data_IF_593627109407
#
_entry.id   IF_593627109407
#
_cell.length_a   1.000
_cell.length_b   1.000
_cell.length_c   1.000
_cell.angle_alpha   90.00
_cell.angle_beta   90.00
_cell.angle_gamma   90.00
#
_symmetry.space_group_name_H-M   'P 1'
#
loop_
_entity.id
_entity.type
_entity.pdbx_description
1 polymer ?
#
# COMPACT_ATOMS: atom_id res chain seq x y z
N UNK A 1 26.92 8.20 -11.53
CA UNK A 1 26.27 9.56 -11.95
C UNK A 1 26.49 10.82 -11.76
N UNK A 2 26.25 11.60 -12.21
CA UNK A 2 26.85 13.00 -11.97
C UNK A 2 25.16 13.76 -11.33
N UNK A 3 25.49 13.90 -10.05
CA UNK A 3 24.55 14.47 -9.66
C UNK A 3 24.77 16.17 -9.68
N UNK A 4 24.07 16.39 -10.62
CA UNK A 4 23.53 17.94 -11.16
C UNK A 4 23.58 18.71 -9.67
N UNK A 5 23.89 19.39 -8.95
CA UNK A 5 24.00 20.19 -7.93
C UNK A 5 22.86 21.31 -8.04
N UNK A 6 22.40 21.58 -8.60
CA UNK A 6 21.25 22.37 -8.83
C UNK A 6 19.95 21.56 -9.25
N UNK A 7 19.40 20.22 -9.46
CA UNK A 7 18.17 19.95 -9.25
C UNK A 7 17.89 20.13 -7.74
N UNK A 8 16.34 20.69 -8.45
CA UNK A 8 15.62 21.04 -7.15
C UNK A 8 14.98 19.74 -6.55
N UNK A 9 15.31 19.12 -5.37
CA UNK A 9 14.71 18.35 -4.57
C UNK A 9 13.15 18.14 -4.88
N UNK A 10 12.87 17.19 -5.27
CA UNK A 10 11.70 16.93 -5.83
C UNK A 10 10.96 16.70 -4.70
N UNK A 11 9.76 17.65 -4.65
CA UNK A 11 9.15 17.36 -3.32
C UNK A 11 7.50 16.77 -3.58
N UNK A 12 7.13 15.79 -3.26
CA UNK A 12 5.50 15.38 -3.45
C UNK A 12 4.28 16.17 -3.43
N UNK A 13 3.60 16.52 -4.25
CA UNK A 13 2.73 17.60 -4.05
C UNK A 13 1.56 17.13 -3.14
N UNK A 14 1.56 17.13 -2.08
CA UNK A 14 0.78 16.81 -0.73
C UNK A 14 -0.09 18.06 -0.79
N UNK A 15 -0.09 19.30 -1.17
CA UNK A 15 -1.30 20.14 -1.55
C UNK A 15 -2.23 20.05 -1.93
N UNK A 16 -1.90 19.46 -3.47
CA UNK A 16 -2.96 18.90 -4.69
C UNK A 16 -3.80 17.83 -4.15
N UNK A 17 -3.02 16.94 -3.41
CA UNK A 17 -3.40 15.64 -2.83
C UNK A 17 -4.44 15.80 -1.64
N UNK A 18 -4.02 16.53 -0.77
CA UNK A 18 -5.02 17.06 0.04
C UNK A 18 -6.51 17.36 0.06
N UNK A 19 -6.00 18.50 -0.55
CA UNK A 19 -7.66 19.99 -1.79
C UNK A 19 -7.98 18.45 -2.14
N UNK A 20 -7.51 17.79 -3.19
CA UNK A 20 -8.86 16.75 -3.71
C UNK A 20 -9.50 15.85 -2.96
N UNK A 21 -8.49 15.29 -2.02
CA UNK A 21 -9.39 14.52 -0.93
C UNK A 21 -10.31 14.70 0.34
N UNK A 22 -10.17 16.61 0.44
CA UNK A 22 -11.05 17.01 1.40
C UNK A 22 -11.81 17.51 0.41
N UNK A 23 -12.02 17.72 -0.85
CA UNK A 23 -13.15 17.67 -1.18
C UNK A 23 -13.90 16.78 -1.75
N UNK A 24 -13.29 15.80 -2.38
CA UNK A 24 -13.94 14.25 -2.12
C UNK A 24 -14.99 13.47 -1.00
N UNK A 25 -14.20 13.90 0.07
CA UNK A 25 -14.52 13.57 1.39
C UNK A 25 -16.00 14.47 1.68
N UNK A 26 -15.80 15.65 1.32
CA UNK A 26 -16.93 16.54 1.88
C UNK A 26 -17.93 16.52 0.88
N UNK A 27 -17.74 16.15 -0.21
CA UNK A 27 -19.46 15.72 -1.51
C UNK A 27 -19.42 14.70 -1.40
N UNK A 28 -19.28 13.28 -0.25
CA UNK A 28 -19.17 12.11 -0.16
C UNK A 28 -20.21 12.51 1.16
N UNK A 29 -19.53 13.32 2.27
CA UNK A 29 -20.61 13.46 3.36
C UNK A 29 -21.98 14.07 3.00
N UNK A 30 -21.55 14.82 2.28
CA UNK A 30 -22.65 16.07 1.63
C UNK A 30 -23.90 15.28 1.19
N UNK A 31 -23.45 14.18 0.33
CA UNK A 31 -24.34 13.29 -0.22
C UNK A 31 -25.38 12.79 0.31
N UNK A 32 -24.54 11.52 1.91
CA UNK A 32 -25.05 11.33 2.81
C UNK A 32 -25.92 12.11 4.00
N UNK A 33 -25.68 13.37 4.41
CA UNK A 33 -26.74 14.21 4.71
C UNK A 33 -27.56 14.69 3.61
N UNK A 34 -27.84 14.65 2.64
CA UNK A 34 -28.96 14.91 1.70
C UNK A 34 -29.74 14.12 1.05
N UNK A 35 -29.28 12.55 1.30
CA UNK A 35 -29.79 11.25 0.64
C UNK A 35 -30.48 10.72 2.38
N UNK A 36 -30.08 11.01 3.30
CA UNK A 36 -30.60 10.40 4.78
C UNK A 36 -29.97 11.53 5.77
N UNK A 37 -31.03 12.46 6.09
CA UNK A 37 -30.47 13.58 6.82
C UNK A 37 -30.73 12.80 8.18
N UNK A 38 -31.83 12.17 8.72
CA UNK A 38 -32.18 11.66 9.73
C UNK A 38 -31.25 11.02 10.34
N UNK A 39 -30.48 10.02 9.50
CA UNK A 39 -29.55 9.00 9.63
C UNK A 39 -27.88 9.57 10.08
N UNK A 40 -27.79 10.37 8.99
CA UNK A 40 -26.84 11.55 8.99
C UNK A 40 -26.59 12.03 10.77
N UNK A 41 -27.66 12.67 11.00
CA UNK A 41 -27.65 13.87 12.06
C UNK A 41 -27.15 12.68 13.72
N UNK A 42 -28.14 11.57 13.37
CA UNK A 42 -27.65 10.31 14.43
C UNK A 42 -26.34 9.87 14.39
N UNK A 43 -25.81 9.52 13.39
CA UNK A 43 -24.70 9.37 13.15
C UNK A 43 -22.95 10.09 13.76
N UNK A 44 -23.60 11.47 13.62
CA UNK A 44 -22.58 12.69 13.53
C UNK A 44 -22.65 13.14 15.00
N UNK A 45 -23.82 12.88 15.76
CA UNK A 45 -24.19 13.18 16.98
C UNK A 45 -23.34 12.15 18.09
N UNK A 46 -22.22 11.27 17.20
CA UNK A 46 -21.92 10.15 18.42
C UNK A 46 -19.90 10.54 18.45
N UNK A 47 -19.66 11.37 18.39
CA UNK A 47 -18.33 11.70 18.36
C UNK A 47 -17.36 10.89 19.00
N UNK A 48 -17.72 10.42 20.18
CA UNK A 48 -16.65 9.70 20.41
C UNK A 48 -17.07 7.71 20.02
N UNK A 49 -17.99 7.51 19.45
CA UNK A 49 -18.38 6.12 19.01
C UNK A 49 -17.77 6.41 17.65
N UNK A 50 -17.86 7.22 16.87
CA UNK A 50 -17.25 7.68 15.36
C UNK A 50 -15.72 7.50 15.49
N UNK A 51 -15.11 7.90 16.55
CA UNK A 51 -13.62 7.36 17.05
C UNK A 51 -13.44 6.15 17.08
N UNK A 52 -14.02 5.63 17.65
CA UNK A 52 -13.46 4.07 18.20
C UNK A 52 -13.86 2.98 16.99
N UNK A 53 -14.86 3.52 16.33
CA UNK A 53 -15.26 2.71 14.80
C UNK A 53 -14.21 2.95 13.61
N UNK A 54 -13.78 4.20 14.07
CA UNK A 54 -12.93 4.53 12.43
C UNK A 54 -11.40 3.92 13.03
N UNK A 55 -11.05 3.82 14.11
CA UNK A 55 -10.04 2.68 14.75
C UNK A 55 -10.17 1.21 14.55
N UNK A 56 -11.40 0.76 15.12
CA UNK A 56 -11.92 -0.78 14.59
C UNK A 56 -11.60 -0.80 13.36
N UNK A 57 -12.91 -0.23 12.56
CA UNK A 57 -12.77 -0.55 10.81
C UNK A 57 -11.48 -0.65 10.60
N UNK A 58 -10.25 0.38 10.78
CA UNK A 58 -8.81 0.19 10.18
C UNK A 58 -8.27 -1.32 10.46
N UNK A 59 -8.98 -2.30 11.29
CA UNK A 59 -8.14 -3.67 11.19
C UNK A 59 -8.83 -4.16 9.81
N UNK A 60 -9.52 -4.65 9.24
CA UNK A 60 -10.18 -4.99 7.90
C UNK A 60 -9.71 -4.27 7.11
N UNK A 61 -9.70 -2.66 7.09
CA UNK A 61 -8.88 -1.79 6.05
C UNK A 61 -7.43 -2.66 5.74
N UNK A 62 -6.74 -2.60 7.07
CA UNK A 62 -5.31 -3.36 6.96
C UNK A 62 -5.20 -4.66 6.43
N UNK A 63 -6.52 -5.63 6.71
CA UNK A 63 -6.30 -7.01 6.19
C UNK A 63 -6.18 -6.67 4.80
N UNK A 64 -7.46 -5.71 3.92
CA UNK A 64 -7.47 -5.41 2.92
C UNK A 64 -6.08 -5.11 2.12
N UNK A 65 -5.61 -4.30 2.90
CA UNK A 65 -3.84 -3.67 2.28
C UNK A 65 -3.06 -4.75 2.01
N UNK A 66 -3.01 -5.62 3.47
CA UNK A 66 -2.40 -6.65 2.94
C UNK A 66 -2.42 -8.17 1.60
N UNK A 67 -3.41 -8.20 1.71
CA UNK A 67 -4.42 -8.78 0.39
C UNK A 67 -3.85 -7.69 -1.23
N UNK A 68 -4.33 -6.41 -1.12
CA UNK A 68 -4.57 -6.12 -2.45
C UNK A 68 -2.97 -5.62 -2.29
N UNK A 69 -2.10 -5.70 -1.90
CA UNK A 69 -0.88 -5.03 -1.71
C UNK A 69 -0.14 -6.64 -2.54
N UNK A 70 -0.34 -7.46 -2.16
CA UNK A 70 0.30 -8.90 -2.12
C UNK A 70 -0.40 -9.71 -3.04
N UNK A 71 -1.88 -9.61 -4.15
CA UNK A 71 -2.69 -10.10 -4.82
C UNK A 71 -3.14 -8.84 -6.08
N UNK A 72 -3.50 -8.07 -5.73
CA UNK A 72 -3.57 -7.15 -6.98
C UNK A 72 -2.78 -6.18 -6.82
N UNK A 73 -2.10 -5.84 -6.74
CA UNK A 73 -0.76 -4.71 -7.13
C UNK A 73 0.03 -5.70 -7.75
N UNK A 74 0.40 -6.70 -7.09
CA UNK A 74 1.95 -7.30 -7.17
C UNK A 74 1.52 -9.01 -8.49
N UNK A 75 0.12 -8.62 -8.29
CA UNK A 75 -0.48 -10.02 -9.58
C UNK A 75 -1.25 -9.94 -10.59
N UNK A 76 -2.28 -8.58 -10.35
CA UNK A 76 -3.08 -8.47 -10.92
C UNK A 76 -4.24 -9.51 -11.01
N UNK A 77 -5.01 -10.45 -9.93
CA UNK A 77 -5.31 -11.72 -9.95
C UNK A 77 -7.09 -11.13 -10.52
N UNK A 78 -7.40 -9.73 -10.25
CA UNK A 78 -8.52 -9.54 -11.23
C UNK A 78 -8.63 -8.91 -12.26
N UNK A 79 -9.31 -8.53 -13.10
CA UNK A 79 -9.15 -8.32 -14.74
C UNK A 79 -9.76 -7.06 -15.04
N UNK A 80 -9.53 -6.34 -13.77
CA UNK A 80 -9.72 -4.91 -14.11
C UNK A 80 -8.60 -4.23 -13.40
N UNK A 81 -7.52 -4.79 -13.06
CA UNK A 81 -6.34 -4.05 -12.05
C UNK A 81 -5.14 -3.92 -12.86
N UNK A 82 -5.50 -4.71 -14.02
CA UNK A 82 -4.44 -4.21 -14.57
C UNK A 82 -3.34 -2.89 -15.16
N UNK A 83 -4.12 -2.06 -14.60
CA UNK A 83 -3.47 -0.78 -14.50
C UNK A 83 -2.77 -0.48 -13.33
N UNK A 84 -3.02 -0.54 -12.39
CA UNK A 84 -2.92 -0.94 -11.05
C UNK A 84 -1.50 -1.35 -10.86
N UNK A 85 -1.35 -2.71 -11.82
CA UNK A 85 -0.02 -3.90 -11.38
C UNK A 85 0.94 -2.76 -11.91
N UNK A 86 0.51 -2.24 -13.66
CA UNK A 86 1.31 -2.07 -14.19
C UNK A 86 2.22 -0.20 -13.31
N UNK A 87 1.06 0.09 -13.01
CA UNK A 87 1.84 0.69 -12.25
C UNK A 87 2.74 0.91 -10.89
N UNK A 88 2.03 -0.25 -10.12
CA UNK A 88 2.90 -0.44 -9.04
C UNK A 88 4.17 -1.37 -9.31
N UNK A 89 4.05 -2.23 -10.90
CA UNK A 89 5.42 -2.47 -11.18
C UNK A 89 6.30 -2.10 -11.92
N UNK A 90 5.95 -0.78 -11.82
CA UNK A 90 6.64 0.51 -12.54
C UNK A 90 7.27 1.02 -11.79
N UNK A 91 6.86 1.22 -10.17
CA UNK A 91 7.22 1.74 -8.86
C UNK A 91 8.40 1.10 -8.44
N UNK A 92 7.76 -0.26 -8.37
CA UNK A 92 9.13 -1.24 -7.79
C UNK A 92 10.13 -1.59 -8.83
N UNK A 93 10.04 -0.82 -10.14
CA UNK A 93 11.24 -0.95 -11.38
C UNK A 93 12.23 0.30 -10.93
N UNK A 94 11.57 1.20 -10.98
CA UNK A 94 11.97 2.66 -10.92
C UNK A 94 12.79 2.89 -9.62
N UNK A 95 12.07 2.35 -8.60
CA UNK A 95 12.67 1.76 -7.01
C UNK A 95 13.20 1.05 -6.71
N UNK A 96 13.59 0.32 -7.28
CA UNK A 96 14.39 -1.01 -7.68
C UNK A 96 15.49 -1.78 -6.43
N UNK A 97 15.58 -2.56 -5.86
CA UNK A 97 16.38 -3.00 -4.61
C UNK A 97 17.04 -4.33 -5.55
N UNK A 98 17.93 -4.72 -5.76
CA UNK A 98 18.70 -5.77 -6.67
C UNK A 98 20.05 -6.18 -5.91
N UNK A 99 19.64 -7.29 -5.74
CA UNK A 99 21.19 -8.56 -4.44
C UNK A 99 20.76 -9.70 -5.27
N UNK A 100 21.43 -10.17 -6.61
CA UNK A 100 21.02 -11.45 -6.74
C UNK A 100 21.49 -12.90 -6.00
N UNK A 101 21.26 -13.14 -4.74
CA UNK A 101 21.38 -13.89 -3.51
C UNK A 101 20.38 -15.17 -4.73
N UNK A 102 21.28 -16.16 -3.80
CA UNK A 102 21.00 -17.53 -4.26
C UNK A 102 21.11 -18.60 -3.15
N UNK A 103 20.29 -19.61 -2.90
CA UNK A 103 19.61 -20.66 -1.95
C UNK A 103 20.79 -21.81 -2.17
N UNK A 104 21.52 -21.44 -3.21
CA UNK A 104 22.42 -22.89 -3.22
C UNK A 104 24.00 -22.67 -2.81
N UNK A 105 24.24 -21.13 -2.64
CA UNK A 105 25.13 -20.08 -2.54
C UNK A 105 24.68 -19.31 -1.20
N UNK A 106 24.54 -19.97 -0.22
CA UNK A 106 23.62 -18.91 0.89
C UNK A 106 24.66 -18.06 1.86
N UNK A 107 25.88 -18.17 2.11
CA UNK A 107 26.49 -17.61 2.52
C UNK A 107 27.45 -16.82 1.21
N UNK A 108 27.31 -16.65 0.52
CA UNK A 108 28.17 -15.41 -0.69
C UNK A 108 27.52 -14.12 -0.43
N UNK A 109 28.30 -13.19 -0.59
CA UNK A 109 27.99 -11.83 -0.25
C UNK A 109 27.18 -11.55 -1.64
N UNK A 110 26.65 -10.42 -1.81
CA UNK A 110 26.26 -10.03 -3.18
C UNK A 110 26.35 -8.49 -2.74
N UNK A 111 26.84 -7.41 -3.91
CA UNK A 111 26.68 -6.14 -3.68
C UNK A 111 25.49 -6.09 -3.85
N UNK A 112 24.67 -4.75 -3.41
CA UNK A 112 23.00 -4.58 -4.07
C UNK A 112 23.22 -3.09 -4.65
N UNK A 113 22.66 -3.28 -5.62
CA UNK A 113 21.94 -1.93 -6.55
C UNK A 113 20.93 -1.68 -5.90
N UNK A 114 20.57 -0.41 -5.85
CA UNK A 114 19.79 -0.01 -5.01
C UNK A 114 18.96 1.85 -5.65
N UNK A 115 18.02 1.73 -6.18
CA UNK A 115 18.00 3.08 -6.57
C UNK A 115 16.49 3.45 -6.11
N UNK A 116 16.12 2.76 -4.34
CA UNK A 116 14.87 3.01 -3.84
C UNK A 116 14.47 4.52 -3.45
N UNK A 117 15.13 5.48 -3.52
CA UNK A 117 14.96 6.69 -3.15
C UNK A 117 13.88 7.39 -3.99
N UNK A 118 13.05 8.16 -4.26
CA UNK A 118 12.07 8.60 -4.71
C UNK A 118 12.26 10.27 -4.74
N UNK A 119 13.34 10.74 -6.11
CA UNK A 119 14.07 11.59 -5.49
C UNK A 119 13.80 12.57 -7.21
N UNK A 120 12.82 12.23 -8.17
CA UNK A 120 12.31 11.87 -9.49
C UNK A 120 10.73 11.92 -9.74
N UNK A 121 10.62 13.28 -10.65
CA UNK A 121 8.83 13.27 -10.88
C UNK A 121 8.33 12.04 -11.13
N UNK A 122 8.92 11.26 -12.33
CA UNK A 122 8.68 10.11 -12.93
C UNK A 122 8.55 8.80 -11.90
N UNK A 123 8.91 9.04 -10.74
CA UNK A 123 9.32 7.76 -9.64
C UNK A 123 7.93 8.34 -9.16
N UNK A 124 7.73 9.55 -8.46
CA UNK A 124 6.63 10.05 -7.93
C UNK A 124 5.22 9.32 -8.71
N UNK A 125 4.54 9.81 -9.83
CA UNK A 125 3.84 9.49 -10.77
C UNK A 125 3.22 7.96 -10.61
N UNK A 126 4.45 7.21 -10.48
CA UNK A 126 4.17 5.86 -10.65
C UNK A 126 3.77 5.52 -8.74
N UNK A 127 3.67 6.20 -7.96
CA UNK A 127 4.03 5.54 -6.19
C UNK A 127 2.68 5.73 -6.08
N UNK A 128 2.03 7.00 -6.44
CA UNK A 128 0.82 7.51 -6.04
C UNK A 128 -0.68 7.01 -7.02
N UNK A 129 -1.84 7.05 -5.56
CA UNK A 129 -2.76 6.31 -6.28
C UNK A 129 -3.14 7.52 -7.17
N UNK A 130 -4.43 7.35 -8.30
CA UNK A 130 -5.07 8.56 -9.05
C UNK A 130 -5.67 9.25 -7.77
N UNK A 131 -5.49 11.10 -8.16
CA UNK A 131 -6.81 11.38 -7.13
C UNK A 131 -7.37 11.52 -7.09
N UNK A 132 -8.60 10.68 -7.84
CA UNK A 132 -10.34 9.81 -7.96
C UNK A 132 -10.29 8.63 -6.95
N UNK A 133 -9.37 8.05 -6.31
CA UNK A 133 -9.68 7.17 -5.97
C UNK A 133 -10.10 6.92 -4.92
N UNK A 134 -10.58 8.21 -3.86
CA UNK A 134 -11.16 8.13 -2.69
C UNK A 134 -12.36 7.15 -2.87
N UNK A 135 -13.68 7.97 -4.16
CA UNK A 135 -14.88 7.73 -4.00
C UNK A 135 -15.20 6.30 -4.32
N UNK A 136 -14.14 5.62 -5.15
CA UNK A 136 -13.84 4.62 -5.46
C UNK A 136 -13.93 3.59 -4.13
N UNK A 137 -13.03 3.72 -3.28
CA UNK A 137 -12.62 2.74 -2.18
C UNK A 137 -13.50 2.96 -1.18
N UNK A 138 -14.00 4.67 -0.74
CA UNK A 138 -15.56 4.86 -0.38
C UNK A 138 -16.80 3.73 -0.52
N UNK A 139 -16.57 3.43 -1.98
CA UNK A 139 -18.12 2.80 -2.47
C UNK A 139 -17.91 1.20 -2.47
N UNK A 140 -16.60 1.18 -2.16
CA UNK A 140 -16.62 -0.59 -2.17
C UNK A 140 -16.56 -0.58 -1.03
N UNK A 141 -15.78 -0.25 -0.03
CA UNK A 141 -15.85 -0.37 1.49
C UNK A 141 -17.41 0.33 2.39
N UNK A 142 -18.20 0.64 1.68
CA UNK A 142 -19.70 0.91 1.65
C UNK A 142 -20.06 -0.46 1.88
N UNK A 143 -20.08 -0.88 0.78
CA UNK A 143 -20.88 -2.08 0.06
C UNK A 143 -20.25 -3.73 1.31
N UNK A 144 -18.87 -3.26 1.22
CA UNK A 144 -17.99 -4.58 1.76
C UNK A 144 -18.07 -4.42 3.41
N UNK A 145 -18.50 -3.32 4.25
CA UNK A 145 -18.21 -3.20 5.58
C UNK A 145 -19.55 -2.49 5.94
N UNK A 146 -19.32 -0.79 5.63
CA UNK A 146 -20.78 -0.12 5.78
C UNK A 146 -22.06 -0.70 6.37
N UNK A 147 -22.52 -1.06 5.06
CA UNK A 147 -23.99 -1.57 4.85
C UNK A 147 -23.59 -2.46 5.84
N UNK A 148 -23.30 -3.55 5.52
CA UNK A 148 -23.29 -5.22 6.36
C UNK A 148 -23.58 -4.39 7.82
N UNK A 149 -22.35 -3.98 8.68
CA UNK A 149 -22.58 -3.39 10.15
C UNK A 149 -23.48 -2.48 9.71
N UNK A 150 -23.93 -1.53 9.34
CA UNK A 150 -25.40 -0.77 9.66
C UNK A 150 -26.46 -1.36 9.38
N UNK A 151 -26.56 -2.77 9.30
CA UNK A 151 -28.07 -3.28 9.07
C UNK A 151 -27.92 -3.79 10.07
N UNK A 152 -26.38 -4.37 10.88
CA UNK A 152 -26.37 -5.13 12.16
C UNK A 152 -26.68 -4.48 13.92
N UNK A 153 -25.87 -3.20 13.64
CA UNK A 153 -25.79 -2.16 14.29
C UNK A 153 -26.36 -1.07 14.19
N UNK A 154 -27.67 -0.79 14.01
CA UNK A 154 -27.86 0.33 12.82
C UNK A 154 -27.89 1.87 14.24
N UNK A 155 -28.12 1.34 14.90
CA UNK A 155 -27.37 3.41 15.90
C UNK A 155 -26.21 2.60 15.84
N UNK A 156 -24.95 2.32 15.57
CA UNK A 156 -23.97 3.04 15.44
C UNK A 156 -23.42 3.26 14.16
N UNK A 157 -22.46 4.89 14.77
CA UNK A 157 -22.09 5.68 13.71
C UNK A 157 -21.26 4.86 12.11
N UNK A 158 -22.05 4.21 11.89
CA UNK A 158 -20.56 3.05 10.82
C UNK A 158 -20.65 3.69 9.50
N UNK A 159 -21.52 4.37 9.10
CA UNK A 159 -21.28 4.85 7.46
C UNK A 159 -20.51 6.47 7.70
N UNK A 160 -20.57 7.23 8.34
CA UNK A 160 -19.48 8.17 8.67
C UNK A 160 -18.25 7.66 9.18
N UNK A 161 -17.94 6.48 10.01
CA UNK A 161 -16.89 5.70 10.61
C UNK A 161 -16.11 5.17 9.66
N UNK A 162 -16.92 4.17 8.54
CA UNK A 162 -15.88 4.01 7.51
C UNK A 162 -15.67 5.16 6.52
N UNK A 163 -16.35 5.83 6.39
CA UNK A 163 -15.65 7.44 5.20
C UNK A 163 -14.77 7.67 5.91
N UNK A 164 -14.61 7.97 7.71
CA UNK A 164 -13.39 8.31 8.03
C UNK A 164 -12.06 7.76 8.47
N UNK A 165 -12.39 6.29 8.47
CA UNK A 165 -11.64 5.20 8.32
C UNK A 165 -10.32 4.88 6.91
N UNK A 166 -11.43 5.29 5.90
CA UNK A 166 -11.14 4.78 4.24
C UNK A 166 -10.30 5.85 4.38
N UNK A 167 -10.90 7.19 4.68
CA UNK A 167 -9.96 8.58 4.11
C UNK A 167 -8.88 8.52 4.68
N UNK A 168 -8.91 8.59 5.66
CA UNK A 168 -7.38 8.47 6.52
C UNK A 168 -6.46 7.89 6.72
N UNK A 169 -6.89 6.00 6.44
CA UNK A 169 -6.63 5.02 5.81
C UNK A 169 -5.65 5.47 4.49
N UNK A 170 -6.51 5.93 3.53
CA UNK A 170 -5.53 6.37 2.31
C UNK A 170 -4.69 7.59 2.32
N UNK A 171 -5.02 8.63 3.14
CA UNK A 171 -4.28 9.50 3.70
C UNK A 171 -2.47 9.03 4.05
N UNK A 172 -2.80 8.14 5.36
CA UNK A 172 -2.21 7.79 5.86
C UNK A 172 -1.37 6.90 4.71
N UNK A 173 -1.93 6.19 4.06
CA UNK A 173 -1.00 5.26 2.99
C UNK A 173 -0.22 6.11 1.93
N UNK A 174 -0.73 6.95 1.34
CA UNK A 174 0.01 8.07 0.45
C UNK A 174 1.14 8.96 1.47
N UNK A 175 1.22 9.09 2.27
CA UNK A 175 2.13 9.88 3.01
C UNK A 175 2.91 9.31 3.64
N UNK A 176 2.51 8.05 4.25
CA UNK A 176 3.61 7.55 4.68
C UNK A 176 4.39 6.37 3.84
N UNK A 177 4.32 5.87 2.42
CA UNK A 177 5.04 5.60 1.24
C UNK A 177 5.66 6.35 0.89
N UNK A 178 5.54 7.49 0.23
CA UNK A 178 6.45 8.52 0.08
C UNK A 178 7.47 8.82 1.34
N UNK A 179 7.23 8.97 2.81
CA UNK A 179 8.41 9.27 3.84
C UNK A 179 9.27 7.79 3.73
N UNK A 180 8.53 6.84 3.42
CA UNK A 180 9.46 5.32 3.57
C UNK A 180 10.36 5.60 2.34
N UNK A 181 9.75 6.35 1.09
CA UNK A 181 11.27 6.55 0.11
C UNK A 181 11.96 7.98 0.22
N UNK A 182 11.76 8.37 0.80
CA UNK A 182 12.76 9.31 1.42
C UNK A 182 14.40 9.26 0.91
N UNK A 183 15.14 9.85 0.53
CA UNK A 183 16.77 9.98 0.52
C UNK A 183 17.61 8.90 1.91
N UNK A 184 18.15 7.99 1.87
CA UNK A 184 18.56 7.34 3.45
C UNK A 184 19.27 8.19 3.97
N UNK A 185 20.17 8.91 3.29
CA UNK A 185 21.65 9.69 3.48
C UNK A 185 21.30 10.90 4.06
N UNK A 186 19.93 11.39 3.43
CA UNK A 186 19.72 12.49 3.97
C UNK A 186 18.35 12.83 5.43
N UNK A 187 17.66 11.63 5.54
CA UNK A 187 16.50 11.91 6.25
C UNK A 187 16.69 10.33 7.20
N UNK A 188 16.86 9.30 6.91
CA UNK A 188 17.01 8.02 7.58
C UNK A 188 18.35 7.72 8.22
N UNK A 189 19.59 8.21 7.84
CA UNK A 189 21.03 7.90 8.70
C UNK A 189 20.71 8.46 9.81
N UNK A 190 20.32 10.29 10.13
CA UNK A 190 20.17 10.72 10.73
C UNK A 190 19.41 10.48 11.93
N UNK A 191 18.40 10.10 11.61
CA UNK A 191 17.35 9.34 12.60
C UNK A 191 17.38 7.68 13.17
N UNK A 192 18.60 7.09 12.23
CA UNK A 192 19.29 6.00 12.97
C UNK A 192 20.04 5.96 13.84
N UNK A 193 20.85 6.86 13.79
CA UNK A 193 22.09 7.36 14.56
C UNK A 193 21.54 7.67 16.33
N UNK A 194 20.26 7.87 15.95
CA UNK A 194 19.56 8.71 17.35
C UNK A 194 19.76 7.59 18.61
N UNK A 195 19.94 7.54 19.75
CA UNK A 195 20.29 6.53 20.68
C UNK A 195 19.34 6.14 21.10
N UNK A 196 17.90 6.78 21.79
CA UNK A 196 16.49 6.26 21.80
C UNK A 196 15.71 5.67 20.49
N UNK A 197 15.97 6.14 19.60
CA UNK A 197 14.70 5.81 18.60
C UNK A 197 15.16 4.84 17.16
N UNK A 198 16.56 5.21 17.07
CA UNK A 198 17.70 4.89 15.89
C UNK A 198 17.18 2.93 15.61
N UNK A 199 17.25 2.04 16.33
CA UNK A 199 16.87 0.93 16.41
C UNK A 199 15.31 0.51 15.92
N UNK A 200 14.62 1.45 16.26
CA UNK A 200 13.27 1.81 15.57
C UNK A 200 13.39 1.86 14.02
N UNK A 201 13.62 3.17 14.04
CA UNK A 201 13.94 4.10 12.84
C UNK A 201 14.37 2.96 11.67
N UNK A 202 15.45 2.34 11.71
CA UNK A 202 15.68 0.85 11.79
C UNK A 202 14.67 -0.05 10.67
N UNK A 203 14.27 -0.76 11.55
CA UNK A 203 13.15 -1.04 11.47
C UNK A 203 11.76 -1.03 10.47
N UNK A 204 11.45 0.61 10.66
CA UNK A 204 10.60 1.37 10.01
C UNK A 204 10.94 0.86 8.49
N UNK A 205 12.49 1.89 7.99
CA UNK A 205 13.01 2.13 7.08
C UNK A 205 13.14 0.79 6.13
N UNK A 206 13.71 -0.45 7.04
CA UNK A 206 13.61 -1.69 6.89
C UNK A 206 13.07 -2.84 6.30
N UNK A 207 11.99 -2.13 7.08
CA UNK A 207 10.64 -2.92 6.20
C UNK A 207 9.80 -3.07 4.64
N UNK A 208 9.91 -1.74 4.54
CA UNK A 208 9.44 -1.43 2.92
C UNK A 208 10.85 -1.29 2.13
N UNK A 209 11.69 -1.16 2.67
CA UNK A 209 13.16 -1.67 1.37
C UNK A 209 13.47 -3.40 1.39
N UNK A 210 12.69 -3.68 2.33
CA UNK A 210 12.72 -5.22 2.24
C UNK A 210 11.75 -5.59 1.35
N UNK A 211 10.64 -5.24 1.46
CA UNK A 211 9.69 -5.49 0.42
C UNK A 211 10.06 -5.13 -1.01
N UNK A 212 10.77 -4.08 -1.09
CA UNK A 212 11.36 -3.62 -2.58
C UNK A 212 12.58 -4.64 -3.45
N UNK A 213 13.23 -5.57 -2.06
CA UNK A 213 13.77 -6.61 -2.60
C UNK A 213 13.28 -7.57 -2.68
N UNK A 214 12.61 -8.04 -1.76
CA UNK A 214 11.79 -9.29 -2.01
C UNK A 214 10.38 -9.19 -1.45
N UNK A 215 9.80 -8.69 -2.69
CA UNK A 215 7.94 -8.31 -2.70
C UNK A 215 6.89 -9.41 -2.23
N UNK A 216 7.05 -10.50 -2.06
CA UNK A 216 6.94 -11.65 -0.86
C UNK A 216 7.06 -11.39 0.26
N UNK A 217 7.53 -10.45 0.85
CA UNK A 217 7.49 -10.07 2.29
C UNK A 217 7.02 -8.75 2.57
N UNK A 218 6.42 -8.25 3.79
CA UNK A 218 6.38 -7.42 4.26
C UNK A 218 5.33 -6.41 3.22
N UNK A 219 4.09 -6.80 3.22
CA UNK A 219 2.94 -5.49 2.75
C UNK A 219 2.45 -4.78 2.95
N UNK A 220 2.45 -4.78 4.12
CA UNK A 220 1.95 -3.52 5.12
C UNK A 220 2.48 -1.99 4.74
N UNK A 221 1.60 -0.90 3.98
CA UNK A 221 2.40 0.52 4.11
C UNK A 221 1.80 0.83 5.71
N UNK A 222 0.74 0.91 5.76
CA UNK A 222 0.16 1.67 7.17
C UNK A 222 0.04 0.32 7.95
N UNK A 223 -0.70 -1.16 7.22
CA UNK A 223 -1.03 -1.88 8.67
C UNK A 223 -1.97 -1.27 9.38
N UNK A 224 -2.68 -2.00 10.64
CA UNK A 224 -3.74 -1.50 11.53
C UNK A 224 -2.57 -0.46 12.36
N UNK A 225 -2.65 0.56 11.92
CA UNK A 225 -2.31 1.73 12.04
C UNK A 225 -0.93 2.14 12.77
N UNK A 226 0.02 1.43 12.04
CA UNK A 226 1.21 1.15 11.87
C UNK A 226 1.96 -0.32 12.51
N UNK A 227 1.25 -1.01 12.59
CA UNK A 227 1.34 -2.36 12.72
C UNK A 227 1.25 -3.14 12.03
N UNK A 228 2.28 -3.70 11.20
CA UNK A 228 1.88 -4.97 10.10
C UNK A 228 1.45 -6.04 10.72
N UNK A 229 0.29 -6.28 11.46
CA UNK A 229 -0.40 -7.15 11.88
C UNK A 229 -0.56 -8.72 10.99
N UNK A 230 -0.93 -8.36 9.91
CA UNK A 230 -1.13 -9.55 9.24
C UNK A 230 0.23 -10.11 8.44
N UNK A 231 1.48 -9.17 8.45
CA UNK A 231 2.31 -10.01 8.08
C UNK A 231 3.33 -10.64 8.81
N UNK A 232 3.30 -10.30 10.61
CA UNK A 232 3.30 -11.03 11.36
C UNK A 232 2.69 -12.26 11.68
N UNK A 233 1.27 -12.31 11.37
CA UNK A 233 0.25 -13.18 11.59
C UNK A 233 0.49 -14.19 10.14
N UNK A 234 1.02 -14.13 9.39
CA UNK A 234 1.09 -14.67 7.78
C UNK A 234 2.54 -15.09 7.80
N UNK A 235 3.67 -14.73 8.89
CA UNK A 235 5.32 -15.19 8.72
C UNK A 235 5.84 -14.73 7.82
N UNK A 236 5.11 -12.98 7.00
CA UNK A 236 5.73 -12.50 6.07
C UNK A 236 6.46 -10.94 6.06
N UNK A 237 6.02 -11.29 7.12
CA UNK A 237 6.90 -9.86 7.89
C UNK A 237 8.64 -10.36 8.02
N UNK A 238 9.97 -9.64 7.31
CA UNK A 238 10.98 -9.94 7.09
C UNK A 238 12.01 -8.80 7.55
N UNK A 239 12.92 -9.43 8.55
CA UNK A 239 13.45 -7.61 8.64
C UNK A 239 14.87 -8.38 8.11
N UNK A 240 15.69 -6.93 7.44
CA UNK A 240 17.00 -7.50 6.71
C UNK A 240 18.08 -7.77 8.04
N UNK A 241 18.86 -8.48 8.12
CA UNK A 241 20.08 -8.41 9.42
C UNK A 241 21.18 -7.15 8.48
N UNK A 242 21.33 -7.46 7.13
CA UNK A 242 22.05 -6.10 6.88
C UNK A 242 20.95 -5.36 5.77
N UNK A 243 21.09 -4.31 6.64
CA UNK A 243 19.94 -3.24 5.30
C UNK A 243 20.84 -3.16 3.97
N UNK A 244 19.93 -3.64 2.75
CA UNK A 244 20.32 -3.12 1.98
C UNK A 244 19.89 -2.38 0.81
N UNK A 245 20.81 -1.47 0.92
CA UNK A 245 21.55 0.07 0.76
C UNK A 245 22.64 0.02 -0.72
N UNK A 246 22.59 1.18 -1.59
CA UNK A 246 23.26 0.15 -2.35
C UNK A 246 25.01 0.67 -2.22
N UNK A 247 25.47 -0.63 -2.66
CA UNK A 247 26.65 -0.92 -2.20
C UNK A 247 27.12 -1.78 -0.71
N UNK A 248 26.37 -2.03 -0.05
CA UNK A 248 26.25 -2.72 0.77
C UNK A 248 26.22 -4.07 0.60
N UNK A 249 26.88 -4.93 1.29
CA UNK A 249 27.09 -6.84 0.95
C UNK A 249 25.84 -7.82 1.30
N UNK A 250 24.91 -8.41 0.83
CA UNK A 250 23.93 -8.72 1.70
C UNK A 250 24.24 -10.32 1.00
N UNK A 251 23.64 -11.55 1.94
CA UNK A 251 23.56 -12.88 1.85
C UNK A 251 22.14 -13.40 1.49
N UNK A 252 22.07 -14.38 0.59
CA UNK A 252 20.80 -15.20 1.22
C UNK A 252 19.85 -15.40 2.38
N UNK A 253 20.56 -15.27 3.09
CA UNK A 253 20.17 -15.08 4.92
C UNK A 253 19.54 -13.90 4.88
N UNK A 254 19.97 -13.04 5.04
CA UNK A 254 19.41 -11.56 4.95
C UNK A 254 17.72 -11.75 4.08
N UNK A 255 17.58 -12.08 3.24
CA UNK A 255 16.35 -12.43 2.42
C UNK A 255 15.50 -13.69 2.42
N UNK A 256 15.84 -14.45 3.14
CA UNK A 256 15.52 -15.69 3.14
C UNK A 256 14.00 -15.82 4.45
N UNK A 257 13.40 -15.90 3.55
CA UNK A 257 11.58 -16.36 3.69
C UNK A 257 11.13 -17.82 4.19
N UNK A 258 10.40 -17.72 5.40
CA UNK A 258 9.37 -18.99 5.37
C UNK A 258 8.62 -19.21 4.52
N UNK A 259 8.17 -19.85 4.83
CA UNK A 259 6.72 -20.62 3.79
C UNK A 259 5.57 -19.39 4.67
N UNK A 260 4.73 -18.95 3.84
CA UNK A 260 3.55 -18.16 4.85
C UNK A 260 2.47 -19.22 5.69
N UNK A 261 2.23 -18.58 6.29
CA UNK A 261 0.77 -20.00 6.72
C UNK A 261 -0.32 -20.25 6.29
N UNK A 262 -1.18 -20.81 6.74
CA UNK A 262 -2.36 -21.02 5.68
C UNK A 262 -3.16 -19.30 6.74
N UNK A 263 -4.03 -18.93 5.69
CA UNK A 263 -4.45 -19.27 4.39
C UNK A 263 -3.47 -18.83 2.98
N UNK A 264 -2.62 -17.71 3.28
CA UNK A 264 -1.98 -17.19 2.34
C UNK A 264 -1.02 -18.53 1.26
N UNK A 265 -0.75 -18.98 2.47
CA UNK A 265 0.18 -20.17 1.40
C UNK A 265 -0.34 -21.16 0.58
N UNK A 266 -1.99 -20.86 0.57
CA UNK A 266 -2.93 -21.40 -0.62
C UNK A 266 -2.86 -20.48 -1.42
N UNK A 267 -3.49 -19.42 -0.99
CA UNK A 267 -3.52 -18.49 -2.68
C UNK A 267 -2.21 -18.11 -2.85
N UNK A 268 -0.66 -18.41 -2.82
CA UNK A 268 0.63 -17.97 -3.48
C UNK A 268 0.51 -19.08 -4.28
N UNK A 269 0.21 -20.11 -4.17
CA UNK A 269 0.06 -21.40 -5.07
C UNK A 269 -0.86 -21.06 -6.38
N UNK A 270 -2.82 -20.68 -6.20
CA UNK A 270 -3.73 -20.52 -6.70
C UNK A 270 -3.07 -19.17 -7.91
N UNK A 271 -1.99 -18.28 -7.02
CA UNK A 271 -2.04 -16.94 -7.48
C UNK A 271 -1.75 -16.82 -9.24
N UNK A 272 -0.45 -18.19 -9.48
CA UNK A 272 -0.19 -17.87 -10.97
C UNK A 272 -1.07 -18.10 -11.77
N UNK A 273 -2.17 -19.12 -11.24
CA UNK A 273 -3.59 -19.22 -11.99
C UNK A 273 -4.92 -18.69 -12.39
N UNK A 274 -4.81 -17.75 -11.29
CA UNK A 274 -5.41 -16.96 -11.20
C UNK A 274 -5.17 -15.54 -12.04
N UNK A 275 -3.97 -15.19 -11.92
CA UNK A 275 -3.11 -14.12 -13.10
C UNK A 275 -3.76 -14.67 -14.27
N UNK A 276 -3.13 -15.40 -15.09
CA UNK A 276 -3.60 -16.30 -15.90
C UNK A 276 -4.97 -16.17 -16.19
N UNK A 277 -5.80 -16.60 -15.64
CA UNK A 277 -7.50 -16.29 -16.02
C UNK A 277 -7.97 -15.20 -16.37
N UNK A 278 -7.31 -14.12 -15.46
CA UNK A 278 -7.57 -12.66 -15.00
C UNK A 278 -7.14 -12.28 -16.47
N UNK A 279 -5.66 -12.50 -17.04
CA UNK A 279 -5.35 -11.52 -18.31
C UNK A 279 -5.96 -12.45 -19.64
N UNK A 280 -6.83 -13.52 -19.28
CA UNK A 280 -7.45 -14.04 -20.40
C UNK A 280 -9.01 -13.48 -20.41
N UNK A 281 -9.60 -13.39 -19.27
CA UNK A 281 -10.82 -12.19 -19.37
C UNK A 281 -10.63 -11.19 -20.05
N UNK A 282 -9.96 -10.43 -19.22
CA UNK A 282 -9.57 -9.35 -19.98
C UNK A 282 -9.38 -9.00 -22.00
N UNK A 283 -8.46 -10.23 -22.04
CA UNK A 283 -7.66 -9.97 -23.51
C UNK A 283 -9.56 -10.05 -24.17
N UNK A 284 -10.41 -11.39 -23.71
CA UNK A 284 -11.80 -11.83 -24.22
C UNK A 284 -12.94 -10.27 -24.26
N UNK A 285 -12.63 -9.85 -23.15
CA UNK A 285 -13.61 -8.64 -22.89
C UNK A 285 -12.87 -7.62 -23.65
N UNK A 286 -12.07 -7.11 -23.79
CA UNK A 286 -11.39 -6.32 -24.79
C UNK A 286 -11.73 -6.46 -26.34
N UNK A 287 -11.57 -7.82 -26.96
CA UNK A 287 -12.06 -8.08 -27.60
C UNK A 287 -13.65 -7.50 -28.32
N UNK A 288 -14.56 -8.25 -27.16
CA UNK A 288 -16.08 -8.11 -27.63
C UNK A 288 -16.78 -6.74 -27.43
N UNK A 289 -15.35 -5.64 -26.71
CA UNK A 289 -16.23 -4.61 -26.27
C UNK A 289 -15.82 -3.51 -27.23
N UNK A 290 -14.35 -3.41 -27.88
CA UNK A 290 -13.53 -3.11 -28.64
C UNK A 290 -14.06 -3.30 -29.98
N UNK A 291 -14.26 -4.64 -30.52
CA UNK A 291 -15.23 -5.34 -31.92
C UNK A 291 -16.68 -4.18 -32.56
N UNK A 292 -16.97 -3.75 -30.91
CA UNK A 292 -17.92 -3.12 -31.35
C UNK A 292 -17.81 -1.25 -31.76
N UNK A 293 -16.67 -0.87 -31.75
CA UNK A 293 -16.47 0.68 -31.70
C UNK A 293 -15.76 0.70 -33.32
N UNK A 294 -15.74 -0.43 -34.31
CA UNK A 294 -15.23 -0.48 -35.87
C UNK A 294 -16.55 -0.94 -36.54
N UNK A 295 -18.05 -0.43 -36.12
CA UNK A 295 -19.08 -0.53 -37.37
C UNK A 295 -19.88 0.42 -36.94
#
# INVERSE_FOLDING_TARGET
MNHDPESKAHGVPFSRFFVAVSVQFAAILGLFALISPPAFRAEVGQPLSIFLWTVAIGLPLSLFEYLYHRYLLHSAVLPFMAAMHRAHSTHHGLTSVKAPVSPHEPARLVEVTSAYPVEEEHQEESMMFPLWSLPIFAFVFAILIALPLKSMLPQQPILVSTLLSVTAYYCAYEVWHAVLHLPFERFWRPAMEGRLFGPTVRRMYGFHLMHHWRPGANQAIVGFWGIALWDHAFRTHRRPERMPLSGAEVSYHDAALPQPLWPIAQLDRWKVGLYKASRTLERFLARVVLRRQTR
#
